data_IF_804558896302
#
_entry.id   IF_804558896302
#
_cell.length_a   1.000
_cell.length_b   1.000
_cell.length_c   1.000
_cell.angle_alpha   90.00
_cell.angle_beta   90.00
_cell.angle_gamma   90.00
#
_symmetry.space_group_name_H-M   'P 1'
#
loop_
_entity.id
_entity.type
_entity.pdbx_description
1 polymer ?
#
# COMPACT_ATOMS: atom_id res chain seq x y z
N UNK A 1 1.59 2.06 21.29
CA UNK A 1 0.29 1.90 20.61
C UNK A 1 0.08 3.03 19.78
N UNK A 2 -0.36 4.36 20.22
CA UNK A 2 -0.65 5.38 19.46
C UNK A 2 0.01 6.21 17.75
N UNK A 3 1.63 5.75 18.60
CA UNK A 3 2.52 5.70 17.48
C UNK A 3 2.73 4.73 16.30
N UNK A 4 2.78 4.13 16.45
CA UNK A 4 2.99 2.58 15.77
C UNK A 4 1.66 2.97 14.68
N UNK A 5 0.52 2.89 14.97
CA UNK A 5 -0.61 2.69 14.60
C UNK A 5 -0.88 4.25 13.24
N UNK A 6 -0.09 5.50 13.54
CA UNK A 6 0.24 6.23 12.66
C UNK A 6 0.86 6.47 11.93
N UNK A 7 2.25 5.58 12.10
CA UNK A 7 3.10 4.95 11.35
C UNK A 7 2.52 4.35 10.17
N UNK A 8 1.91 3.35 10.79
CA UNK A 8 1.38 1.76 9.79
C UNK A 8 0.24 2.56 8.76
N UNK A 9 -0.92 3.56 9.42
CA UNK A 9 -1.74 4.42 8.69
C UNK A 9 -0.69 5.14 7.57
N UNK A 10 -0.04 5.97 7.87
CA UNK A 10 0.46 6.21 6.94
C UNK A 10 1.93 6.30 6.19
N UNK A 11 2.08 5.01 6.13
CA UNK A 11 2.95 4.55 5.26
C UNK A 11 1.97 3.25 4.54
N UNK A 12 0.51 2.96 4.64
CA UNK A 12 -0.71 2.36 4.04
C UNK A 12 -0.71 3.20 2.78
N UNK A 13 -1.09 4.53 3.48
CA UNK A 13 -1.92 5.84 2.64
C UNK A 13 -0.84 5.81 1.45
N UNK A 14 0.76 6.28 1.86
CA UNK A 14 1.66 7.09 1.03
C UNK A 14 2.14 5.49 -0.10
N UNK A 15 1.96 4.60 0.49
CA UNK A 15 2.23 3.41 -0.19
C UNK A 15 1.15 3.05 -1.52
N UNK A 16 0.09 3.36 -1.22
CA UNK A 16 -1.56 3.37 -2.00
C UNK A 16 -1.31 4.35 -2.78
N UNK A 17 -0.91 5.39 -2.26
CA UNK A 17 -1.40 6.58 -3.43
C UNK A 17 -0.06 6.78 -4.35
N UNK A 18 1.67 6.17 -3.77
CA UNK A 18 2.50 5.84 -4.51
C UNK A 18 2.21 5.19 -5.79
N UNK A 19 1.73 3.54 -5.28
CA UNK A 19 1.64 2.42 -5.80
C UNK A 19 0.61 2.97 -7.34
N UNK A 20 -0.72 3.07 -6.10
CA UNK A 20 -1.48 3.47 -7.67
C UNK A 20 -0.99 4.99 -8.71
N UNK A 21 -0.36 5.50 -8.16
CA UNK A 21 0.17 6.35 -9.45
C UNK A 21 0.80 5.64 -10.13
N UNK A 22 1.77 4.91 -9.79
CA UNK A 22 2.86 4.27 -10.57
C UNK A 22 2.17 3.69 -11.62
N UNK A 23 1.19 2.76 -10.66
CA UNK A 23 0.61 2.07 -11.89
C UNK A 23 -0.14 2.22 -12.70
N UNK A 24 -0.34 3.45 -12.17
CA UNK A 24 -1.56 4.23 -13.15
C UNK A 24 -0.66 4.79 -14.55
N UNK A 25 0.61 4.90 -13.89
CA UNK A 25 1.18 5.51 -15.17
C UNK A 25 2.09 4.74 -16.02
N UNK A 26 2.30 3.22 -15.53
CA UNK A 26 3.07 2.22 -16.43
C UNK A 26 2.17 1.23 -17.14
N UNK A 27 1.17 0.67 -16.44
CA UNK A 27 0.22 -0.46 -16.78
C UNK A 27 -1.39 -0.33 -16.76
N UNK A 28 -1.90 0.37 -15.93
CA UNK A 28 -3.59 0.73 -15.88
C UNK A 28 -3.74 1.48 -17.02
N UNK A 29 -3.15 2.42 -16.98
CA UNK A 29 -3.59 3.93 -18.37
C UNK A 29 -3.45 2.03 -19.69
N UNK A 30 -2.12 1.78 -19.89
CA UNK A 30 -2.31 0.95 -21.32
C UNK A 30 -3.45 -0.30 -21.12
N UNK A 31 -3.46 -0.53 -19.94
CA UNK A 31 -4.72 -1.95 -19.30
C UNK A 31 -6.16 -1.78 -19.79
N UNK A 32 -6.87 0.20 -20.03
CA UNK A 32 -8.00 0.39 -20.24
C UNK A 32 -8.80 0.48 -18.61
N UNK A 33 -7.74 0.08 -17.88
CA UNK A 33 -8.08 -0.19 -16.87
C UNK A 33 -9.12 0.38 -16.23
N UNK A 34 -10.78 0.33 -15.59
CA UNK A 34 -11.84 1.38 -15.17
C UNK A 34 -11.36 2.11 -13.86
N UNK A 35 -10.99 3.56 -13.65
CA UNK A 35 -10.64 4.19 -12.85
C UNK A 35 -10.97 3.64 -11.36
N UNK A 36 -12.50 2.53 -11.36
CA UNK A 36 -12.77 2.28 -9.99
C UNK A 36 -12.18 1.47 -9.64
N UNK A 37 -11.89 0.45 -10.77
CA UNK A 37 -11.35 -0.78 -10.05
C UNK A 37 -9.68 -0.61 -9.86
N UNK A 38 -9.07 0.56 -10.40
CA UNK A 38 -7.74 0.75 -10.23
C UNK A 38 -7.57 1.76 -8.68
N UNK A 39 -8.66 2.26 -8.67
CA UNK A 39 -8.59 3.02 -7.09
C UNK A 39 -8.81 1.79 -6.04
N UNK A 40 -9.48 0.88 -6.45
CA UNK A 40 -10.00 0.07 -5.33
C UNK A 40 -8.79 -1.20 -4.98
N UNK A 41 -8.12 -1.14 -5.79
CA UNK A 41 -6.60 -2.44 -6.18
C UNK A 41 -5.74 -1.33 -5.37
N UNK A 42 -5.46 -0.25 -5.59
CA UNK A 42 -4.45 0.76 -5.00
C UNK A 42 -4.85 0.73 -3.64
N UNK A 43 -6.10 0.91 -3.46
CA UNK A 43 -6.73 0.96 -1.76
C UNK A 43 -5.92 -0.32 -1.01
N UNK A 44 -6.47 -1.48 -1.38
CA UNK A 44 -6.58 -2.67 -1.14
C UNK A 44 -4.39 -2.82 -1.07
N UNK A 45 -3.84 -2.57 -1.87
CA UNK A 45 -2.59 -2.94 -1.71
C UNK A 45 -1.51 -2.44 -1.16
N UNK A 46 -2.09 -0.98 0.14
CA UNK A 46 -1.73 -0.14 0.90
C UNK A 46 -1.89 -1.02 2.68
N UNK A 47 -2.72 -1.67 2.64
CA UNK A 47 -2.98 -2.45 3.80
C UNK A 47 -2.06 -3.72 3.76
N UNK A 48 -2.00 -4.68 2.52
CA UNK A 48 -0.73 -5.40 2.05
C UNK A 48 0.64 -4.93 2.44
N UNK A 49 1.11 -3.95 1.74
CA UNK A 49 1.73 -3.34 2.21
C UNK A 49 2.68 -3.35 3.52
N UNK A 50 1.64 -2.18 4.34
CA UNK A 50 1.80 -2.13 5.65
C UNK A 50 1.50 -3.44 6.32
N UNK A 51 0.61 -3.90 6.49
CA UNK A 51 0.85 -5.98 7.21
C UNK A 51 2.04 -6.32 6.92
N UNK A 52 3.08 -6.43 5.96
CA UNK A 52 4.27 -7.12 5.48
C UNK A 52 5.06 -5.91 6.30
N UNK A 53 5.22 -4.82 5.90
CA UNK A 53 6.31 -4.17 7.01
C UNK A 53 5.85 -4.35 8.38
N UNK A 54 4.86 -4.99 8.99
CA UNK A 54 4.60 -5.23 10.02
C UNK A 54 5.29 -6.28 10.64
N UNK A 55 5.07 -7.05 9.79
CA UNK A 55 5.19 -8.49 9.97
C UNK A 55 6.88 -9.19 9.59
N UNK A 56 7.46 -8.43 9.22
CA UNK A 56 8.73 -8.01 8.92
C UNK A 56 9.49 -7.70 10.06
N UNK A 57 8.98 -6.26 10.59
CA UNK A 57 9.50 -5.95 12.07
C UNK A 57 9.27 -6.65 13.04
N UNK A 58 7.98 -7.77 13.41
CA UNK A 58 8.07 -8.81 13.99
C UNK A 58 8.70 -9.73 14.30
N UNK A 59 9.06 -10.30 12.94
CA UNK A 59 10.15 -10.76 12.92
C UNK A 59 11.67 -10.78 12.88
N UNK A 60 12.18 -9.67 12.44
CA UNK A 60 13.53 -9.10 12.63
C UNK A 60 13.69 -8.85 14.70
N UNK A 61 12.17 -8.56 15.47
CA UNK A 61 12.19 -8.45 16.73
C UNK A 61 12.73 -9.81 17.57
N UNK A 62 12.67 -10.99 16.67
CA UNK A 62 12.34 -12.24 17.23
C UNK A 62 13.38 -13.26 17.14
N UNK A 63 14.22 -12.78 16.06
CA UNK A 63 15.80 -13.19 15.76
C UNK A 63 16.92 -12.32 16.02
#
# INVERSE_FOLDING_TARGET
MKHYVIEFVFSAVCFSVLWGMAMWFAQWKKAGLSSRKAVCISLISGPLYASGVFLLRYIRHLF
#
